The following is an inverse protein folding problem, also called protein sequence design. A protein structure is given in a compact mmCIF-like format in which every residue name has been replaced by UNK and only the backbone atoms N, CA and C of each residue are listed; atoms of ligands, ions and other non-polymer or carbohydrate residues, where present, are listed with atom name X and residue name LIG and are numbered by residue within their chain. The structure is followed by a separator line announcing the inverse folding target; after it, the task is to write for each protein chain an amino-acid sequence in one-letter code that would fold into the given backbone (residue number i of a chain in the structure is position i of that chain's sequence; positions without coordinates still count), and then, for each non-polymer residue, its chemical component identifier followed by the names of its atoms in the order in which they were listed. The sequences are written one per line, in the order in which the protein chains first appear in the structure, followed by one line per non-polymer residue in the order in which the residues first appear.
data_IF_961485644217
#
_entry.id   IF_961485644217
#
_cell.length_a   1.000
_cell.length_b   1.000
_cell.length_c   1.000
_cell.angle_alpha   90.00
_cell.angle_beta   90.00
_cell.angle_gamma   90.00
#
_symmetry.space_group_name_H-M   'P 1'
#
loop_
_entity.id
_entity.type
_entity.pdbx_description
1 polymer ?
#
# COMPACT_ATOMS: atom_id res chain seq x y z
N UNK A 1 -19.09 32.50 6.40
CA UNK A 1 -20.55 31.50 6.86
C UNK A 1 -20.33 30.40 5.44
N UNK A 2 -19.94 29.13 5.92
CA UNK A 2 -20.69 28.06 5.03
C UNK A 2 -20.07 26.57 5.92
N UNK A 3 -21.49 26.60 6.50
CA UNK A 3 -21.49 25.15 7.35
C UNK A 3 -21.28 23.74 6.58
N UNK A 4 -20.12 23.63 6.75
CA UNK A 4 -19.79 22.05 6.52
C UNK A 4 -21.15 21.26 7.68
N UNK A 5 -21.83 21.11 6.64
CA UNK A 5 -23.07 20.27 7.86
C UNK A 5 -23.38 19.01 6.44
N UNK A 6 -23.74 18.31 6.91
CA UNK A 6 -24.06 16.51 5.83
C UNK A 6 -23.20 16.13 4.76
N UNK A 7 -22.20 15.29 5.52
CA UNK A 7 -21.65 13.97 5.57
C UNK A 7 -23.07 13.15 6.09
N UNK A 8 -24.20 13.22 4.73
CA UNK A 8 -24.89 12.43 5.09
C UNK A 8 -24.54 10.82 5.49
N UNK A 9 -25.05 10.37 6.22
CA UNK A 9 -25.52 9.24 6.57
C UNK A 9 -25.37 7.84 5.84
N UNK A 10 -24.65 7.75 5.54
CA UNK A 10 -24.18 6.14 4.33
C UNK A 10 -24.91 5.24 5.07
N UNK A 11 -26.01 4.98 5.08
CA UNK A 11 -26.86 3.64 5.39
C UNK A 11 -25.71 2.40 5.47
N UNK A 12 -25.93 1.88 6.61
CA UNK A 12 -24.51 0.90 7.66
C UNK A 12 -24.03 -0.16 6.08
N UNK A 13 -22.85 0.48 5.54
CA UNK A 13 -22.49 -0.99 5.01
C UNK A 13 -22.44 -1.93 6.63
N UNK A 14 -22.00 -2.67 6.55
CA UNK A 14 -21.35 -3.51 7.62
C UNK A 14 -20.08 -3.49 8.10
N UNK A 15 -19.63 -3.75 8.87
CA UNK A 15 -17.85 -3.71 9.46
C UNK A 15 -17.33 -3.74 8.19
N UNK A 16 -16.44 -2.53 7.71
CA UNK A 16 -15.59 -3.38 6.44
C UNK A 16 -14.28 -3.33 6.75
N UNK A 17 -13.61 -4.31 6.66
CA UNK A 17 -12.48 -5.06 6.58
C UNK A 17 -11.05 -4.20 5.98
N UNK A 18 -10.22 -3.47 6.24
CA UNK A 18 -9.61 -2.92 5.55
C UNK A 18 -8.12 -3.28 5.88
N UNK A 19 -7.43 -3.96 5.03
CA UNK A 19 -6.21 -4.39 5.42
C UNK A 19 -4.98 -3.64 4.68
N UNK A 20 -4.27 -2.85 5.72
CA UNK A 20 -3.16 -2.23 5.41
C UNK A 20 -1.54 -2.85 5.37
N UNK A 21 -1.19 -2.57 3.99
CA UNK A 21 0.23 -3.28 3.64
C UNK A 21 1.53 -2.72 4.83
N UNK A 22 1.55 -2.83 5.86
CA UNK A 22 2.51 -2.50 6.94
C UNK A 22 3.82 -2.78 6.95
N UNK A 23 4.73 -3.80 6.00
CA UNK A 23 5.65 -4.50 5.63
C UNK A 23 7.01 -3.69 5.85
N UNK A 24 6.99 -2.80 4.81
CA UNK A 24 8.10 -1.79 5.17
C UNK A 24 8.44 -1.10 6.31
N UNK A 25 7.34 -1.29 7.19
CA UNK A 25 8.04 -0.67 9.15
C UNK A 25 8.75 -1.59 9.98
N UNK A 26 9.05 -2.58 9.23
CA UNK A 26 9.99 -3.54 9.86
C UNK A 26 11.03 -4.08 8.99
N UNK A 27 11.43 -3.10 7.70
CA UNK A 27 12.50 -2.99 6.78
C UNK A 27 13.32 -1.35 7.02
N UNK A 28 14.26 -1.39 6.26
CA UNK A 28 15.13 -0.57 6.15
C UNK A 28 14.05 1.00 5.98
N UNK A 29 13.12 0.83 5.46
CA UNK A 29 12.38 1.52 4.48
C UNK A 29 11.78 2.53 5.78
N UNK A 30 11.27 1.67 6.57
CA UNK A 30 10.61 2.22 8.38
C UNK A 30 11.45 4.05 8.63
N UNK A 31 12.34 4.25 8.06
CA UNK A 31 13.06 5.20 8.82
C UNK A 31 13.37 6.29 7.16
N UNK A 32 12.53 6.14 6.32
CA UNK A 32 12.55 6.79 4.69
C UNK A 32 10.78 7.20 4.72
N UNK A 33 11.22 8.30 3.73
CA UNK A 33 9.50 8.74 3.34
C UNK A 33 8.52 7.83 3.57
N UNK A 34 8.39 6.82 2.79
CA UNK A 34 6.85 5.85 2.87
C UNK A 34 7.08 5.15 4.92
N UNK A 35 8.16 4.87 5.02
CA UNK A 35 7.93 4.35 6.67
C UNK A 35 7.24 5.81 7.46
N UNK A 36 7.61 6.53 7.36
CA UNK A 36 6.89 8.16 7.70
C UNK A 36 5.62 8.29 7.72
N UNK A 37 5.48 8.34 6.82
CA UNK A 37 4.45 8.47 5.59
C UNK A 37 2.56 7.25 6.71
N UNK A 38 3.65 5.97 6.64
CA UNK A 38 2.45 5.10 6.96
C UNK A 38 2.10 5.06 8.25
N UNK A 39 3.29 5.25 8.89
CA UNK A 39 3.34 5.59 10.52
C UNK A 39 2.09 6.18 10.78
N UNK A 40 2.59 7.81 9.93
CA UNK A 40 2.15 8.97 10.57
C UNK A 40 0.10 8.24 10.23
N UNK A 41 0.10 7.94 9.09
CA UNK A 41 -1.34 7.03 8.29
C UNK A 41 -2.24 6.10 9.47
N UNK A 42 -1.39 5.46 9.87
CA UNK A 42 -2.13 4.57 11.22
C UNK A 42 -2.24 5.34 11.98
N UNK A 43 -1.45 6.00 13.23
CA UNK A 43 -1.52 6.72 14.07
C UNK A 43 -2.71 7.95 13.91
N UNK A 44 -2.69 8.61 12.59
CA UNK A 44 -4.11 9.07 12.66
C UNK A 44 -5.34 8.38 12.15
N UNK A 45 -5.49 7.26 12.20
CA UNK A 45 -6.56 5.80 12.29
C UNK A 45 -6.76 5.75 13.61
N UNK A 46 -5.89 5.25 14.06
CA UNK A 46 -5.87 4.69 15.51
C UNK A 46 -6.83 6.33 16.41
N UNK A 47 -6.01 7.61 16.05
CA UNK A 47 -6.87 8.71 16.84
C UNK A 47 -8.27 8.62 16.59
N UNK A 48 -8.71 8.50 15.44
CA UNK A 48 -10.22 8.93 14.75
C UNK A 48 -10.50 7.40 14.33
N UNK A 49 -10.51 6.32 14.99
CA UNK A 49 -10.74 5.06 14.28
C UNK A 49 -12.41 5.01 14.33
N UNK A 50 -12.56 4.96 12.70
CA UNK A 50 -14.15 4.51 12.82
C UNK A 50 -14.98 3.57 13.32
N UNK A 51 -15.87 3.45 13.52
CA UNK A 51 -16.50 2.40 14.41
C UNK A 51 -16.91 1.13 14.00
N UNK A 52 -17.15 1.15 12.48
CA UNK A 52 -16.91 0.46 11.26
C UNK A 52 -16.00 -0.29 10.16
N UNK A 53 -15.25 0.06 11.08
CA UNK A 53 -13.93 -0.06 9.93
C UNK A 53 -13.13 -1.24 11.21
N UNK A 54 -13.23 -2.63 10.25
CA UNK A 54 -11.56 -3.51 11.27
C UNK A 54 -10.49 -3.33 10.21
N UNK A 55 -9.44 -3.55 10.68
CA UNK A 55 -7.91 -2.96 10.54
C UNK A 55 -7.35 -4.45 10.65
N UNK A 56 -6.89 -5.13 9.26
CA UNK A 56 -5.72 -6.11 9.50
C UNK A 56 -4.43 -5.17 8.84
N UNK A 57 -3.28 -5.44 9.66
CA UNK A 57 -1.63 -5.43 9.16
C UNK A 57 -1.13 -6.19 8.69
N UNK A 58 -0.79 -5.78 7.48
CA UNK A 58 0.44 -7.23 6.97
C UNK A 58 1.45 -7.09 7.62
N UNK A 59 2.33 -8.05 7.51
CA UNK A 59 3.45 -8.23 8.70
C UNK A 59 4.41 -9.03 7.69
N UNK A 60 5.64 -8.97 8.25
CA UNK A 60 6.55 -9.84 8.18
C UNK A 60 6.90 -10.96 9.54
N UNK A 61 6.54 -11.52 9.22
CA UNK A 61 6.47 -12.62 9.87
C UNK A 61 8.37 -13.19 10.79
N UNK A 62 9.39 -13.25 9.62
CA UNK A 62 10.57 -13.26 9.31
C UNK A 62 11.70 -11.64 10.07
N UNK A 63 10.83 -10.62 10.39
CA UNK A 63 11.86 -9.55 10.62
C UNK A 63 11.20 -9.29 12.05
N UNK A 64 11.91 -8.21 12.83
CA UNK A 64 11.78 -7.91 14.22
C UNK A 64 10.40 -6.98 13.87
N UNK A 65 9.92 -6.79 14.81
CA UNK A 65 8.40 -6.19 15.30
C UNK A 65 9.02 -4.53 14.83
N UNK A 66 8.01 -4.29 14.02
CA UNK A 66 8.11 -2.47 14.06
C UNK A 66 7.87 -1.79 15.21
N UNK A 67 9.15 -0.69 15.17
CA UNK A 67 8.51 0.43 15.97
C UNK A 67 7.32 0.38 16.93
N UNK A 68 7.09 0.38 18.16
CA UNK A 68 5.01 0.20 18.63
C UNK A 68 4.72 1.66 18.57
N UNK A 69 4.95 2.49 17.69
CA UNK A 69 4.42 3.70 17.76
C UNK A 69 2.53 3.14 17.65
N UNK A 70 1.71 4.78 17.59
CA UNK A 70 0.31 4.65 17.49
C UNK A 70 -0.21 3.61 16.81
N UNK A 71 -0.50 2.97 17.05
CA UNK A 71 -1.65 1.62 15.58
C UNK A 71 -3.38 1.67 16.09
N UNK A 72 -3.90 1.57 15.34
CA UNK A 72 -5.42 1.60 15.68
C UNK A 72 -5.33 -0.10 16.14
N UNK A 73 -6.44 -0.40 16.87
CA UNK A 73 -6.74 -1.61 17.05
C UNK A 73 -6.86 -2.44 15.67
N UNK A 74 -6.33 -3.50 15.54
CA UNK A 74 -6.20 -4.30 13.93
C UNK A 74 -5.55 -5.69 15.26
N UNK A 75 -5.90 -6.76 13.60
CA UNK A 75 -5.50 -7.85 13.65
C UNK A 75 -4.23 -8.28 13.24
N UNK A 76 -3.52 -8.84 12.41
CA UNK A 76 -1.81 -9.18 11.51
C UNK A 76 -2.40 -10.35 11.14
N UNK A 77 -1.87 -10.15 9.34
CA UNK A 77 -1.16 -10.81 8.67
C UNK A 77 -0.11 -10.89 8.49
N UNK A 78 0.55 -12.18 9.03
CA UNK A 78 1.73 -12.62 8.82
C UNK A 78 2.50 -13.25 7.37
N UNK A 79 3.06 -12.39 6.54
CA UNK A 79 3.55 -12.78 5.32
C UNK A 79 5.12 -13.01 5.53
N UNK A 80 5.63 -14.16 4.66
CA UNK A 80 6.89 -15.06 5.13
C UNK A 80 7.80 -14.45 3.21
N UNK A 81 9.19 -13.86 3.68
CA UNK A 81 10.27 -13.14 2.74
C UNK A 81 11.30 -13.51 2.81
N UNK A 82 12.18 -14.15 1.90
CA UNK A 82 13.18 -14.55 1.97
C UNK A 82 14.14 -13.36 2.68
N UNK A 83 15.26 -13.63 3.16
CA UNK A 83 16.19 -13.08 3.88
C UNK A 83 16.72 -11.65 3.45
N UNK A 84 17.33 -12.12 2.12
CA UNK A 84 17.69 -10.57 1.02
C UNK A 84 16.70 -10.50 0.48
N UNK A 85 15.59 -9.56 1.07
CA UNK A 85 14.54 -9.37 0.13
C UNK A 85 14.19 -8.44 -0.95
N UNK A 86 15.31 -7.75 -1.48
CA UNK A 86 15.40 -7.40 -2.85
C UNK A 86 15.07 -8.06 -3.87
N UNK A 87 15.55 -9.16 -3.78
CA UNK A 87 15.51 -10.31 -5.32
C UNK A 87 13.47 -10.29 -5.18
N UNK A 88 13.43 -10.74 -3.94
CA UNK A 88 11.79 -11.48 -3.66
C UNK A 88 10.48 -10.92 -3.34
N UNK A 89 10.94 -9.37 -2.82
CA UNK A 89 9.93 -8.18 -3.04
C UNK A 89 9.81 -7.89 -4.12
N UNK A 90 10.64 -7.94 -5.41
CA UNK A 90 10.19 -7.52 -6.68
C UNK A 90 9.94 -8.00 -7.72
N UNK A 91 10.47 -9.59 -7.81
CA UNK A 91 9.87 -10.33 -8.80
C UNK A 91 8.83 -11.59 -8.04
N UNK A 92 8.89 -12.27 -7.28
CA UNK A 92 7.99 -12.96 -6.69
C UNK A 92 6.93 -12.57 -5.83
N UNK A 93 6.88 -11.56 -5.03
CA UNK A 93 6.13 -10.63 -3.99
C UNK A 93 4.80 -10.79 -4.56
N UNK A 94 4.10 -10.16 -5.86
CA UNK A 94 2.74 -10.24 -6.52
C UNK A 94 2.24 -11.48 -5.75
N UNK A 95 2.87 -12.37 -6.99
CA UNK A 95 1.99 -13.80 -6.44
C UNK A 95 2.15 -14.49 -5.15
N UNK A 96 3.56 -13.95 -4.05
CA UNK A 96 2.97 -14.84 -2.79
C UNK A 96 2.01 -13.97 -2.23
N UNK A 97 1.83 -12.78 -2.70
CA UNK A 97 1.31 -11.95 -1.62
C UNK A 97 -0.73 -12.05 -2.25
N UNK A 98 -0.66 -12.75 -3.37
CA UNK A 98 -1.92 -12.93 -4.19
C UNK A 98 -2.81 -14.25 -3.17
N UNK A 99 -1.41 -15.19 -2.64
CA UNK A 99 -1.38 -16.72 -2.08
C UNK A 99 -2.19 -16.30 -0.38
N UNK A 100 -1.13 -15.05 0.31
CA UNK A 100 -1.10 -15.01 1.82
C UNK A 100 -2.38 -14.23 2.20
N UNK A 101 -3.06 -13.24 0.93
CA UNK A 101 -4.33 -12.48 1.11
C UNK A 101 -5.46 -13.55 0.68
N UNK A 102 -5.25 -13.92 0.13
CA UNK A 102 -6.37 -15.48 -0.26
C UNK A 102 -7.32 -16.11 0.85
N UNK A 103 -8.46 -15.38 0.85
CA UNK A 103 -9.63 -16.39 1.71
C UNK A 103 -9.42 -15.21 3.05
N UNK A 104 -8.76 -14.23 3.78
CA UNK A 104 -8.74 -13.45 4.94
C UNK A 104 -9.79 -12.66 4.84
N UNK A 105 -10.95 -12.85 4.23
CA UNK A 105 -11.68 -12.33 4.27
C UNK A 105 -11.44 -10.38 4.57
N UNK A 106 -10.82 -9.76 3.22
CA UNK A 106 -10.37 -8.49 3.02
C UNK A 106 -11.46 -8.08 1.95
N UNK A 107 -12.01 -6.61 2.97
CA UNK A 107 -12.79 -6.22 1.93
C UNK A 107 -12.28 -4.75 1.18
N UNK A 108 -11.20 -4.44 1.72
CA UNK A 108 -10.34 -3.11 0.75
C UNK A 108 -8.77 -3.49 1.34
N UNK A 109 -8.54 -3.64 0.49
CA UNK A 109 -6.30 -3.71 0.57
C UNK A 109 -5.78 -2.30 0.14
N UNK A 110 -4.98 -1.42 1.11
CA UNK A 110 -4.36 -0.19 0.73
C UNK A 110 -3.08 -0.61 0.95
N UNK A 111 -2.15 -0.49 -0.18
CA UNK A 111 -0.80 -0.61 -0.33
C UNK A 111 0.47 0.83 -0.28
N UNK A 112 0.70 1.12 0.78
CA UNK A 112 1.69 2.49 0.49
C UNK A 112 3.50 2.60 -0.06
N UNK A 113 3.55 1.14 -0.77
CA UNK A 113 4.43 0.61 -1.38
C UNK A 113 4.53 0.07 -3.05
N UNK A 114 3.33 0.23 -3.26
CA UNK A 114 3.20 -0.27 -4.80
C UNK A 114 3.71 -1.93 -5.02
N UNK A 115 2.84 -2.31 -3.90
CA UNK A 115 2.99 -3.72 -3.59
C UNK A 115 1.29 -4.17 -3.93
N UNK A 116 1.05 -4.51 -4.84
CA UNK A 116 -0.11 -5.31 -5.18
C UNK A 116 -0.15 -6.75 -4.95
N UNK A 117 -1.29 -7.30 -5.03
CA UNK A 117 -1.56 -8.95 -5.12
C UNK A 117 -1.24 -8.86 -6.78
N UNK A 118 -0.87 -10.23 -7.20
CA UNK A 118 -1.41 -10.29 -8.71
C UNK A 118 -2.32 -10.61 -9.47
N UNK A 119 -3.14 -11.72 -8.52
CA UNK A 119 -4.66 -11.34 -8.55
C UNK A 119 -5.28 -11.60 -7.07
N UNK A 120 -6.48 -10.92 -7.50
CA UNK A 120 -7.25 -10.55 -5.67
C UNK A 120 -8.79 -10.14 -6.42
N UNK A 121 -9.44 -10.73 -5.23
CA UNK A 121 -11.14 -10.33 -5.54
C UNK A 121 -11.91 -9.48 -4.99
N UNK A 122 -11.03 -9.06 -4.40
CA UNK A 122 -10.96 -7.17 -3.12
C UNK A 122 -10.63 -6.09 -4.12
N UNK A 123 -11.02 -4.58 -3.87
CA UNK A 123 -10.74 -3.46 -4.36
C UNK A 123 -9.29 -3.24 -3.83
N UNK A 124 -8.60 -2.63 -3.91
CA UNK A 124 -7.08 -1.98 -4.09
C UNK A 124 -6.71 -0.61 -4.37
N UNK A 125 -6.27 0.12 -3.27
CA UNK A 125 -5.88 1.25 -3.55
C UNK A 125 -4.09 1.21 -3.18
N UNK A 126 -3.69 2.43 -3.89
CA UNK A 126 -2.29 2.27 -3.83
C UNK A 126 -2.01 3.57 -3.69
N UNK A 127 -1.08 4.22 -2.75
CA UNK A 127 -0.54 5.42 -2.45
C UNK A 127 0.83 5.48 -3.11
N UNK A 128 1.13 6.69 -4.06
CA UNK A 128 2.44 6.63 -5.23
C UNK A 128 3.04 7.57 -4.65
N UNK A 129 4.20 7.13 -3.81
CA UNK A 129 4.92 8.83 -3.84
C UNK A 129 6.05 9.45 -4.77
N UNK A 130 6.43 8.74 -5.68
CA UNK A 130 7.42 9.26 -6.52
C UNK A 130 7.14 8.13 -7.66
N UNK A 131 7.66 8.51 -8.84
CA UNK A 131 8.12 7.32 -10.16
C UNK A 131 9.44 8.35 -10.72
N UNK A 132 10.10 8.19 -9.37
CA UNK A 132 11.40 8.60 -10.19
C UNK A 132 12.47 7.28 -11.01
N UNK A 133 12.06 6.05 -10.66
CA UNK A 133 12.89 5.40 -11.14
C UNK A 133 12.07 5.40 -12.76
N UNK A 134 11.53 6.22 -12.78
CA UNK A 134 10.69 6.01 -14.98
C UNK A 134 11.08 7.47 -15.08
N UNK A 135 11.45 8.39 -14.55
CA UNK A 135 12.04 9.37 -15.09
C UNK A 135 13.60 9.25 -15.10
N UNK A 136 14.45 8.49 -14.36
CA UNK A 136 15.84 8.05 -14.03
C UNK A 136 16.43 6.66 -14.11
N UNK A 137 15.79 6.49 -15.22
CA UNK A 137 15.91 4.78 -15.20
C UNK A 137 17.83 4.02 -14.88
N UNK A 138 18.55 4.88 -15.95
CA UNK A 138 19.83 4.92 -15.60
C UNK A 138 20.51 4.97 -14.18
N UNK A 139 19.77 5.54 -13.05
CA UNK A 139 20.53 5.63 -11.87
C UNK A 139 19.25 4.30 -10.75
N UNK A 140 18.32 4.00 -10.97
CA UNK A 140 17.33 3.32 -10.55
C UNK A 140 17.28 2.27 -10.94
N UNK A 141 17.07 2.03 -11.99
CA UNK A 141 17.50 0.61 -12.57
C UNK A 141 18.22 -0.19 -13.81
N UNK A 142 19.11 0.12 -12.47
CA UNK A 142 20.47 -0.33 -13.37
C UNK A 142 20.69 -1.99 -13.56
N UNK A 143 19.83 -2.74 -12.81
CA UNK A 143 19.88 -4.23 -12.70
C UNK A 143 18.62 -5.02 -13.11
N UNK A 144 19.30 -5.79 -14.23
CA UNK A 144 18.00 -6.39 -14.84
C UNK A 144 16.61 -7.16 -14.05
N UNK A 145 16.56 -7.51 -12.65
CA UNK A 145 15.76 -7.62 -11.80
C UNK A 145 14.81 -6.67 -11.35
N UNK A 146 15.51 -5.71 -11.19
CA UNK A 146 15.27 -4.45 -10.64
C UNK A 146 14.21 -3.90 -11.66
N UNK A 147 14.43 -3.41 -12.80
CA UNK A 147 14.00 -3.39 -13.91
C UNK A 147 12.73 -4.13 -14.15
N UNK A 148 12.58 -5.64 -14.21
CA UNK A 148 11.22 -6.31 -14.46
C UNK A 148 10.36 -5.85 -13.00
N UNK A 149 11.16 -6.36 -11.86
CA UNK A 149 10.64 -5.79 -10.57
C UNK A 149 9.49 -4.63 -10.47
N UNK A 150 10.17 -3.36 -10.67
CA UNK A 150 9.17 -2.17 -10.88
C UNK A 150 8.50 -2.18 -11.87
N UNK A 151 8.59 -2.34 -13.31
CA UNK A 151 7.39 -2.70 -14.50
C UNK A 151 6.31 -3.23 -14.06
N UNK A 152 6.94 -4.68 -13.40
CA UNK A 152 5.39 -5.65 -12.85
C UNK A 152 4.56 -4.71 -11.82
N UNK A 153 5.40 -4.10 -10.96
CA UNK A 153 4.57 -2.84 -9.45
C UNK A 153 3.65 -2.03 -10.28
N UNK A 154 4.62 -0.87 -11.21
CA UNK A 154 3.78 -0.54 -12.58
C UNK A 154 2.88 -1.16 -13.12
N UNK A 155 2.76 -1.96 -13.81
CA UNK A 155 1.94 -2.89 -14.15
C UNK A 155 0.52 -3.25 -13.51
N UNK A 156 0.77 -3.72 -12.36
CA UNK A 156 -0.04 -4.00 -11.22
C UNK A 156 -0.96 -2.56 -10.71
N UNK A 157 -0.64 -1.54 -10.16
CA UNK A 157 -0.68 0.20 -10.29
C UNK A 157 -1.65 0.46 -10.93
N UNK A 158 -1.55 0.40 -12.33
CA UNK A 158 -2.24 0.32 -13.71
C UNK A 158 -3.65 -0.33 -13.41
N UNK A 159 -3.73 -1.38 -12.31
CA UNK A 159 -4.73 -1.69 -12.26
C UNK A 159 -5.42 -1.87 -10.67
N UNK A 160 -5.04 -0.92 -9.98
CA UNK A 160 -5.36 -0.59 -8.43
C UNK A 160 -6.84 0.33 -9.12
N UNK A 161 -7.79 -0.05 -8.49
CA UNK A 161 -9.12 0.58 -8.36
C UNK A 161 -9.44 1.95 -7.68
N UNK A 162 -7.85 2.24 -6.89
CA UNK A 162 -7.80 3.97 -6.41
C UNK A 162 -6.45 4.49 -6.57
N UNK A 163 -6.08 5.16 -6.75
CA UNK A 163 -4.19 5.93 -6.67
C UNK A 163 -4.41 7.08 -5.74
N UNK A 164 -3.42 7.02 -5.00
CA UNK A 164 -3.54 8.12 -3.97
C UNK A 164 -2.32 8.93 -4.50
N UNK A 165 -1.71 9.92 -5.05
CA UNK A 165 -1.02 10.71 -5.31
C UNK A 165 -0.72 11.88 -4.23
N UNK A 166 0.57 11.30 -3.66
CA UNK A 166 0.70 12.53 -2.39
C UNK A 166 1.20 13.72 -2.97
N UNK A 167 0.69 13.92 -4.04
CA UNK A 167 1.17 15.45 -4.47
C UNK A 167 1.13 15.69 -5.93
N UNK A 168 0.68 16.23 -6.51
CA UNK A 168 -0.20 17.16 -7.55
C UNK A 168 1.20 17.03 -8.79
N UNK A 169 2.17 16.88 -8.39
CA UNK A 169 3.51 16.94 -9.11
C UNK A 169 3.71 15.27 -9.72
N UNK A 170 3.56 13.78 -8.27
CA UNK A 170 3.41 12.67 -8.02
C UNK A 170 1.91 12.22 -9.33
N UNK A 171 1.23 13.37 -8.74
CA UNK A 171 -0.06 13.09 -10.02
C UNK A 171 -0.36 13.03 -11.13
N UNK A 172 0.35 14.20 -11.75
CA UNK A 172 1.06 14.05 -13.50
C UNK A 172 1.61 13.26 -13.45
N UNK A 173 3.02 12.88 -12.76
CA UNK A 173 3.43 12.01 -13.38
C UNK A 173 2.41 10.19 -13.32
N UNK A 174 1.88 10.33 -12.54
CA UNK A 174 1.10 8.68 -12.89
C UNK A 174 0.08 8.69 -13.80
N UNK A 175 -0.63 9.87 -14.02
CA UNK A 175 -1.47 10.18 -15.32
C UNK A 175 -0.59 9.78 -17.04
N UNK A 176 0.65 10.48 -16.92
CA UNK A 176 1.70 11.08 -18.21
C UNK A 176 2.64 9.20 -17.98
N UNK A 177 2.68 8.62 -16.56
CA UNK A 177 3.96 7.57 -17.33
C UNK A 177 3.25 6.44 -16.69
N UNK A 178 2.46 6.15 -15.59
CA UNK A 178 1.55 5.07 -15.68
C UNK A 178 0.37 5.16 -16.76
N UNK A 179 -0.59 6.11 -17.48
CA UNK A 179 -1.46 6.51 -18.21
C UNK A 179 -2.66 5.95 -17.25
N UNK A 180 -2.75 6.21 -16.04
CA UNK A 180 -3.84 5.99 -15.27
C UNK A 180 -4.88 7.40 -15.06
N UNK A 181 -5.93 6.94 -15.59
CA UNK A 181 -7.05 8.41 -15.75
C UNK A 181 -6.84 9.16 -14.23
N UNK A 182 -7.11 10.40 -14.24
CA UNK A 182 -7.16 11.71 -13.01
C UNK A 182 -7.81 11.40 -12.36
N UNK A 183 -9.26 10.76 -12.55
CA UNK A 183 -10.30 10.52 -11.34
C UNK A 183 -10.17 9.40 -10.80
N UNK A 184 -9.05 8.54 -11.15
CA UNK A 184 -8.75 7.18 -10.42
C UNK A 184 -7.82 7.76 -9.18
#
# INVERSE_FOLDING_TARGET
MGTITDITTADSLGTVRVAIDARHLQTVARVRGIGRYTRNLLAAFARRSPRDVEWTLLRLRNFPPPDPGLLPAHDDIATSRLRHPELSMLALDPVLLSLELGGKGIDVYHSTQLSLPARRRFPAVVTIHDLAPLRWPAHYLRLPYSRLGHAWQYALARHADAVIAVSEATKRDVVERLRVPADR
#
